data_IF_924733759226
#
_entry.id   IF_924733759226
#
_cell.length_a   1.000
_cell.length_b   1.000
_cell.length_c   1.000
_cell.angle_alpha   90.00
_cell.angle_beta   90.00
_cell.angle_gamma   90.00
#
_symmetry.space_group_name_H-M   'P 1'
#
loop_
_entity.id
_entity.type
_entity.pdbx_description
1 polymer ?
#
# COMPACT_ATOMS: atom_id res chain seq x y z
N UNK A 1 3.56 -16.10 -4.75
CA UNK A 1 2.35 -16.24 -3.72
C UNK A 1 2.53 -16.50 -2.52
N UNK A 2 2.78 -17.69 -1.48
CA UNK A 2 3.22 -17.85 -0.26
C UNK A 2 4.40 -16.96 0.20
N UNK A 3 5.67 -16.22 -0.80
CA UNK A 3 6.64 -15.39 -0.43
C UNK A 3 6.44 -14.45 0.35
N UNK A 4 5.42 -13.44 -0.89
CA UNK A 4 5.24 -12.25 -0.03
C UNK A 4 4.17 -12.41 1.24
N UNK A 5 3.27 -12.95 1.46
CA UNK A 5 2.53 -13.46 2.34
C UNK A 5 3.40 -13.63 3.15
N UNK A 6 4.41 -14.53 3.70
CA UNK A 6 4.80 -15.04 4.46
C UNK A 6 5.66 -13.66 4.72
N UNK A 7 6.57 -13.02 3.91
CA UNK A 7 7.49 -11.40 4.18
C UNK A 7 6.11 -11.08 5.64
N UNK A 8 5.68 -10.85 4.98
CA UNK A 8 4.39 -9.98 5.20
C UNK A 8 3.59 -10.84 6.79
N UNK A 9 3.72 -12.08 6.98
CA UNK A 9 3.37 -12.58 8.06
C UNK A 9 4.54 -13.14 8.82
N UNK A 10 5.61 -12.92 8.94
CA UNK A 10 6.88 -12.93 9.59
C UNK A 10 7.30 -11.87 9.64
N UNK A 11 6.83 -10.55 9.72
CA UNK A 11 7.30 -9.26 9.59
C UNK A 11 6.56 -9.00 11.57
N UNK A 12 5.45 -9.12 11.02
CA UNK A 12 4.73 -9.56 12.68
C UNK A 12 5.47 -9.91 14.00
N UNK A 13 5.51 -11.41 14.29
CA UNK A 13 6.91 -11.89 14.74
C UNK A 13 8.20 -11.25 14.89
N UNK A 14 8.30 -10.98 14.01
CA UNK A 14 9.92 -10.63 13.87
C UNK A 14 9.70 -8.29 14.47
N UNK A 15 9.10 -7.80 14.05
CA UNK A 15 8.58 -6.53 14.89
C UNK A 15 8.05 -6.58 16.02
N UNK A 16 7.36 -7.75 16.59
CA UNK A 16 7.38 -7.87 18.41
C UNK A 16 8.47 -8.24 19.08
N UNK A 17 9.33 -9.16 18.25
CA UNK A 17 10.11 -9.42 18.80
C UNK A 17 11.81 -8.39 18.93
N UNK A 18 11.33 -7.86 18.14
CA UNK A 18 12.48 -6.12 17.79
C UNK A 18 12.29 -5.05 19.09
N UNK A 19 11.12 -5.23 19.30
CA UNK A 19 10.06 -4.62 19.88
C UNK A 19 10.61 -4.77 21.30
N UNK A 20 10.14 -6.02 21.49
CA UNK A 20 10.41 -6.73 23.22
C UNK A 20 11.83 -6.32 23.85
N UNK A 21 13.11 -7.03 22.28
CA UNK A 21 14.66 -6.68 23.07
C UNK A 21 14.76 -5.45 23.13
N UNK A 22 14.58 -4.54 22.27
CA UNK A 22 14.70 -3.29 22.08
C UNK A 22 13.83 -2.41 23.76
N UNK A 23 12.65 -2.70 24.01
CA UNK A 23 12.05 -2.59 25.32
C UNK A 23 12.89 -3.02 26.66
N UNK A 24 12.91 -4.27 26.76
CA UNK A 24 14.23 -4.93 27.46
C UNK A 24 15.68 -4.02 27.75
N UNK A 25 16.13 -4.00 26.30
CA UNK A 25 17.34 -3.43 26.86
C UNK A 25 17.62 -1.65 26.73
N UNK A 26 16.26 -1.08 27.00
CA UNK A 26 16.88 0.62 27.55
C UNK A 26 15.22 1.07 27.79
N UNK A 27 14.23 1.50 27.04
CA UNK A 27 13.25 2.39 27.14
C UNK A 27 12.19 1.22 26.52
N UNK A 28 10.42 1.97 26.14
CA UNK A 28 9.77 1.76 25.64
C UNK A 28 9.51 2.31 24.55
N UNK A 29 10.35 3.49 24.44
CA UNK A 29 10.87 3.97 22.67
C UNK A 29 12.00 3.43 22.06
N UNK A 30 12.98 3.47 22.54
CA UNK A 30 13.90 2.06 22.43
C UNK A 30 13.22 1.09 21.58
N UNK A 31 12.09 0.09 22.22
CA UNK A 31 11.64 -0.84 21.80
C UNK A 31 10.35 -0.55 20.83
N UNK A 32 9.97 0.59 20.55
CA UNK A 32 8.86 1.18 19.64
C UNK A 32 9.79 1.59 18.43
N UNK A 33 10.73 2.20 18.10
CA UNK A 33 12.27 1.97 17.43
C UNK A 33 12.52 1.07 16.63
N UNK A 34 12.77 -0.12 17.18
CA UNK A 34 13.40 -1.18 16.58
C UNK A 34 12.21 -1.84 16.32
N UNK A 35 11.36 -1.89 16.91
CA UNK A 35 10.13 -2.67 15.83
C UNK A 35 10.01 -2.20 14.89
N UNK A 36 9.22 -0.67 15.20
CA UNK A 36 9.48 0.45 13.50
C UNK A 36 10.14 0.12 12.70
N UNK A 37 11.73 0.18 12.77
CA UNK A 37 12.64 -0.35 11.57
C UNK A 37 12.75 -1.64 11.20
N UNK A 38 12.25 -2.56 12.24
CA UNK A 38 12.27 -3.99 11.56
C UNK A 38 11.40 -4.52 10.47
N UNK A 39 9.85 -3.66 11.13
CA UNK A 39 8.98 -3.73 10.31
C UNK A 39 8.74 -3.27 8.76
N UNK A 40 9.46 -2.03 8.98
CA UNK A 40 10.09 -1.24 8.01
C UNK A 40 10.75 -2.30 6.83
N UNK A 41 11.53 -2.66 6.97
CA UNK A 41 12.40 -3.40 6.69
C UNK A 41 11.98 -4.43 5.75
N UNK A 42 10.93 -5.86 6.50
CA UNK A 42 10.33 -6.84 5.97
C UNK A 42 9.08 -6.34 5.14
N UNK A 43 8.33 -4.89 5.36
CA UNK A 43 7.55 -4.07 4.48
C UNK A 43 8.55 -3.65 3.31
N UNK A 44 9.63 -3.35 3.01
CA UNK A 44 9.99 -2.84 2.17
C UNK A 44 10.32 -3.93 1.24
N UNK A 45 11.13 -4.96 1.68
CA UNK A 45 11.56 -6.54 1.40
C UNK A 45 10.32 -7.39 0.26
N UNK A 46 8.57 -6.58 0.89
CA UNK A 46 7.68 -7.35 0.55
C UNK A 46 7.19 -6.57 -0.34
N UNK A 47 6.87 -5.12 -0.57
CA UNK A 47 7.18 -4.52 -1.91
C UNK A 47 7.67 -4.43 -3.01
N UNK A 48 9.28 -4.83 -2.84
CA UNK A 48 10.20 -5.58 -3.42
C UNK A 48 9.72 -6.74 -3.77
N UNK A 49 9.61 -7.50 -3.39
CA UNK A 49 8.94 -8.30 -3.73
C UNK A 49 7.68 -8.66 -4.83
N UNK A 50 7.01 -8.21 -4.76
CA UNK A 50 5.73 -7.63 -5.24
C UNK A 50 6.34 -7.32 -6.67
N UNK A 51 7.28 -6.66 -6.70
CA UNK A 51 7.80 -6.17 -8.34
C UNK A 51 8.44 -7.48 -9.34
N UNK A 52 8.60 -8.64 -8.30
CA UNK A 52 9.21 -9.86 -9.18
C UNK A 52 8.51 -10.82 -9.23
N UNK A 53 7.19 -10.46 -8.87
CA UNK A 53 6.00 -11.73 -8.89
C UNK A 53 5.04 -11.74 -10.03
N UNK A 54 5.26 -12.22 -10.90
CA UNK A 54 4.50 -12.65 -12.07
C UNK A 54 2.64 -12.34 -12.18
N UNK A 55 1.99 -13.39 -10.10
CA UNK A 55 0.88 -13.09 -10.65
C UNK A 55 0.42 -12.88 -9.21
N UNK A 56 -0.49 -11.65 -8.64
CA UNK A 56 -0.72 -10.98 -7.49
C UNK A 56 -2.15 -11.75 -7.18
N UNK A 57 -2.49 -11.43 -5.65
CA UNK A 57 -3.74 -12.00 -5.31
C UNK A 57 -4.73 -10.76 -4.85
N UNK A 58 -5.72 -11.20 -4.42
CA UNK A 58 -6.90 -10.31 -4.12
C UNK A 58 -6.64 -9.91 -2.81
N UNK A 59 -5.78 -10.07 -1.47
CA UNK A 59 -5.26 -10.54 -0.84
C UNK A 59 -4.53 -9.84 -0.55
N UNK A 60 -3.17 -9.41 -1.58
CA UNK A 60 -2.11 -8.80 -1.85
C UNK A 60 -2.20 -7.33 -1.94
N UNK A 61 -3.27 -7.17 -2.65
CA UNK A 61 -4.18 -5.75 -2.84
C UNK A 61 -4.82 -5.05 -1.45
N UNK A 62 -4.82 -5.70 -0.61
CA UNK A 62 -5.44 -5.40 0.42
C UNK A 62 -4.08 -4.92 1.94
N UNK A 63 -3.04 -6.15 1.51
CA UNK A 63 -1.90 -5.46 2.60
C UNK A 63 -1.26 -3.71 2.74
N UNK A 64 -1.64 -3.45 1.82
CA UNK A 64 -0.98 -1.68 1.57
C UNK A 64 -2.09 -1.10 2.50
N UNK A 65 -3.18 -1.38 2.58
CA UNK A 65 -4.18 -0.59 3.35
C UNK A 65 -4.01 -1.25 4.63
N UNK A 66 -3.44 -2.48 4.97
CA UNK A 66 -4.09 -3.02 6.61
C UNK A 66 -2.16 -2.44 6.94
N UNK A 67 -1.16 -2.47 6.22
CA UNK A 67 0.22 -1.88 6.72
C UNK A 67 0.12 -0.74 6.87
N UNK A 68 -1.08 0.27 6.07
CA UNK A 68 -0.77 1.75 6.34
C UNK A 68 -1.42 2.05 7.97
N UNK A 69 -2.77 1.37 8.11
CA UNK A 69 -2.94 1.49 9.26
C UNK A 69 -2.67 0.79 10.68
N UNK A 70 -2.15 -0.04 10.69
CA UNK A 70 -1.23 -0.85 11.61
C UNK A 70 0.14 0.42 11.87
N UNK A 71 1.13 0.52 10.64
CA UNK A 71 1.95 1.96 10.89
C UNK A 71 1.27 2.98 11.39
N UNK A 72 0.24 3.20 11.27
CA UNK A 72 0.31 4.60 10.92
C UNK A 72 -0.52 4.82 12.87
N UNK A 73 -1.11 3.76 13.48
CA UNK A 73 -1.09 3.11 14.45
C UNK A 73 0.45 3.32 15.44
N UNK A 74 0.78 2.04 14.80
CA UNK A 74 2.58 2.38 15.82
C UNK A 74 3.43 3.48 15.96
N UNK A 75 3.06 4.55 14.93
CA UNK A 75 3.28 5.81 14.87
C UNK A 75 3.18 7.07 15.35
N UNK A 76 1.31 6.66 15.98
CA UNK A 76 0.32 7.87 16.20
C UNK A 76 0.92 8.45 17.45
N UNK A 77 2.19 7.55 18.65
CA UNK A 77 2.75 8.40 19.65
C UNK A 77 3.65 9.26 19.57
N UNK A 78 4.30 9.09 17.94
CA UNK A 78 5.36 9.49 17.45
C UNK A 78 5.06 11.02 16.65
N UNK A 79 3.48 11.28 16.37
CA UNK A 79 3.16 12.11 15.83
C UNK A 79 2.70 13.50 16.45
N UNK A 80 2.21 13.34 17.41
CA UNK A 80 1.56 14.34 18.34
C UNK A 80 2.66 15.41 18.84
N UNK A 81 3.74 15.82 18.59
CA UNK A 81 4.65 16.88 18.90
C UNK A 81 5.27 17.72 17.71
N UNK A 82 5.54 17.22 16.44
CA UNK A 82 6.00 17.88 15.59
C UNK A 82 5.45 17.17 14.56
N UNK A 83 5.25 17.76 12.81
CA UNK A 83 4.48 17.20 11.61
C UNK A 83 5.76 16.31 10.80
N UNK A 84 5.92 15.34 11.37
CA UNK A 84 6.93 14.03 10.74
C UNK A 84 6.01 13.23 10.28
N UNK A 85 4.96 12.77 10.17
CA UNK A 85 4.08 12.00 10.20
C UNK A 85 2.63 12.35 9.88
N UNK A 86 2.10 11.78 8.79
CA UNK A 86 1.02 12.01 8.05
C UNK A 86 0.13 10.98 7.92
N UNK A 87 -0.47 10.31 8.90
CA UNK A 87 -1.63 9.24 9.12
C UNK A 87 -2.10 9.16 8.38
N UNK A 88 -3.47 10.43 8.00
CA UNK A 88 -4.47 10.38 6.75
C UNK A 88 -3.66 10.14 5.21
N UNK A 89 -2.39 10.76 5.23
CA UNK A 89 -2.00 10.91 3.80
C UNK A 89 -1.26 9.39 3.63
N UNK A 90 -0.96 8.74 4.57
CA UNK A 90 -0.07 7.02 4.38
C UNK A 90 -1.33 6.14 4.32
N UNK A 91 -2.58 6.47 5.26
CA UNK A 91 -3.63 5.27 4.97
C UNK A 91 -3.89 5.43 3.24
N UNK A 92 -4.37 6.87 2.87
CA UNK A 92 -4.81 7.14 1.60
C UNK A 92 -3.53 6.48 0.28
N UNK A 93 -2.10 7.08 0.71
CA UNK A 93 -1.31 5.93 -0.42
C UNK A 93 -1.77 4.84 -0.31
N UNK A 94 -2.09 3.63 0.72
CA UNK A 94 -2.53 1.79 1.00
C UNK A 94 -3.34 1.99 0.32
N UNK A 95 -4.55 2.98 0.63
CA UNK A 95 -5.73 2.73 -0.33
C UNK A 95 -5.44 2.53 -1.56
N UNK A 96 -4.67 3.92 -2.62
CA UNK A 96 -4.55 4.01 -3.48
C UNK A 96 -3.99 2.88 -4.32
N UNK A 97 -2.24 1.93 -3.34
CA UNK A 97 -1.50 1.73 -3.91
C UNK A 97 -2.84 0.01 -3.80
N UNK A 98 -3.46 -0.50 -3.09
CA UNK A 98 -4.32 -1.41 -3.20
C UNK A 98 -5.23 -1.46 -4.20
N UNK A 99 -5.83 -0.05 -4.16
CA UNK A 99 -6.67 0.11 -5.89
C UNK A 99 -5.87 -0.17 -7.61
N UNK A 100 -4.61 0.29 -7.45
CA UNK A 100 -4.14 0.16 -8.36
C UNK A 100 -3.50 -1.57 -8.74
N UNK A 101 -3.41 -1.97 -7.47
CA UNK A 101 -3.51 -3.93 -7.41
C UNK A 101 -4.56 -4.34 -8.16
N UNK A 102 -5.77 -4.16 -7.66
CA UNK A 102 -6.91 -4.54 -7.74
C UNK A 102 -7.29 -4.42 -9.29
N UNK A 103 -6.86 -3.21 -9.70
CA UNK A 103 -7.20 -2.90 -11.08
C UNK A 103 -5.67 -3.57 -12.07
N UNK A 104 -4.68 -3.85 -11.68
CA UNK A 104 -3.86 -4.38 -12.39
C UNK A 104 -3.81 -5.75 -12.31
N UNK A 105 -4.29 -6.39 -11.77
CA UNK A 105 -4.68 -8.06 -11.51
C UNK A 105 -6.01 -7.95 -12.14
N UNK A 106 -7.12 -7.65 -12.21
CA UNK A 106 -8.38 -7.79 -12.90
C UNK A 106 -8.00 -7.39 -14.64
N UNK A 107 -7.12 -6.73 -14.74
CA UNK A 107 -7.53 -5.97 -16.09
C UNK A 107 -5.74 -6.44 -16.95
N UNK A 108 -4.98 -7.10 -16.45
CA UNK A 108 -3.62 -7.61 -16.59
C UNK A 108 -2.87 -6.06 -16.80
N UNK A 109 -2.74 -5.48 -16.18
CA UNK A 109 -2.09 -3.81 -16.09
C UNK A 109 -0.64 -4.04 -16.14
N UNK A 110 0.52 -3.60 -17.02
CA UNK A 110 1.78 -3.81 -16.75
C UNK A 110 2.58 -3.11 -15.59
N UNK A 111 3.76 -4.23 -14.73
CA UNK A 111 4.21 -4.05 -13.67
C UNK A 111 4.63 -1.86 -13.48
N UNK A 112 4.58 -1.36 -14.21
CA UNK A 112 5.23 -0.20 -14.55
C UNK A 112 4.21 0.79 -14.29
N UNK A 113 2.67 0.07 -14.30
CA UNK A 113 1.60 0.76 -13.67
C UNK A 113 1.43 1.55 -11.71
N UNK A 114 2.77 0.02 -11.24
CA UNK A 114 2.57 0.31 -10.03
C UNK A 114 3.97 0.92 -9.61
N UNK A 115 4.99 1.64 -10.15
CA UNK A 115 5.75 2.27 -9.80
C UNK A 115 5.56 3.35 -8.82
N UNK A 116 4.29 4.21 -9.41
CA UNK A 116 4.32 5.17 -9.05
C UNK A 116 3.72 5.56 -7.51
N UNK A 117 2.58 4.65 -7.90
CA UNK A 117 2.02 4.07 -6.17
C UNK A 117 2.49 3.43 -5.48
N UNK A 118 3.25 2.95 -5.48
CA UNK A 118 4.05 2.04 -4.61
C UNK A 118 5.32 2.93 -4.17
N UNK A 119 5.75 3.96 -4.87
CA UNK A 119 7.03 4.92 -4.67
C UNK A 119 6.19 6.03 -3.65
N UNK A 120 5.24 6.50 -4.11
CA UNK A 120 4.30 7.24 -3.34
C UNK A 120 4.01 6.68 -1.52
N UNK A 121 3.64 5.48 -1.41
CA UNK A 121 3.49 4.31 -0.56
C UNK A 121 4.83 4.37 0.23
N UNK A 122 5.73 3.89 0.07
CA UNK A 122 7.05 4.18 0.49
C UNK A 122 7.46 5.59 1.04
N UNK A 123 7.10 6.71 -0.05
CA UNK A 123 7.82 7.57 0.38
C UNK A 123 7.01 8.44 2.01
N UNK A 124 5.37 7.75 2.04
CA UNK A 124 4.55 8.52 3.37
C UNK A 124 4.85 7.29 4.24
N UNK A 125 5.30 6.21 4.10
CA UNK A 125 6.17 5.60 4.97
C UNK A 125 6.90 5.57 6.22
N UNK A 126 7.91 7.22 5.28
CA UNK A 126 9.40 7.21 6.19
C UNK A 126 8.61 8.47 6.97
N UNK A 127 9.00 8.63 8.20
CA UNK A 127 8.85 10.12 9.13
C UNK A 127 9.97 11.33 8.96
N UNK A 128 9.80 11.53 7.13
CA UNK A 128 10.65 12.24 6.85
C UNK A 128 9.30 13.68 6.58
N UNK A 129 8.89 14.30 6.73
CA UNK A 129 7.31 15.18 6.31
C UNK A 129 8.20 16.66 5.79
N UNK A 130 8.76 16.92 4.99
CA UNK A 130 9.41 18.19 4.10
C UNK A 130 8.05 18.60 3.60
N UNK A 131 8.24 19.96 3.14
CA UNK A 131 6.78 20.30 3.82
C UNK A 131 5.27 19.94 3.72
N UNK A 132 4.82 19.56 5.25
CA UNK A 132 3.78 17.75 5.11
C UNK A 132 2.84 18.27 4.79
N UNK A 133 1.84 19.49 4.46
CA UNK A 133 0.40 19.13 3.41
C UNK A 133 0.72 19.15 2.71
N UNK A 134 1.51 20.47 1.63
CA UNK A 134 1.65 20.47 0.44
C UNK A 134 2.07 19.27 -0.70
N UNK A 135 3.36 18.65 0.00
CA UNK A 135 3.83 17.28 -0.53
C UNK A 135 2.89 16.17 -0.18
N UNK A 136 2.43 15.84 0.52
CA UNK A 136 0.90 15.01 1.24
C UNK A 136 -0.03 15.30 -0.23
N UNK A 137 -0.47 16.16 -0.39
CA UNK A 137 -1.47 16.14 -1.13
C UNK A 137 -0.96 16.26 -2.61
N UNK A 138 0.54 16.44 -2.99
CA UNK A 138 1.07 16.55 -4.70
C UNK A 138 1.41 14.99 -4.85
N UNK A 139 1.87 14.30 -3.60
CA UNK A 139 2.15 12.57 -3.90
C UNK A 139 0.68 11.95 -3.98
N UNK A 140 -0.37 12.14 -2.65
CA UNK A 140 -1.62 11.48 -3.06
C UNK A 140 -2.29 11.70 -4.39
N UNK A 141 -2.06 12.91 -4.71
CA UNK A 141 -2.79 13.78 -6.12
C UNK A 141 -2.32 13.12 -7.65
N UNK A 142 -0.83 12.35 -7.49
CA UNK A 142 -0.38 12.14 -8.16
C UNK A 142 -0.44 10.86 -8.59
N UNK A 143 -0.64 9.83 -7.05
CA UNK A 143 -0.95 8.51 -7.61
C UNK A 143 -2.45 8.00 -7.71
N UNK A 144 -3.38 9.26 -7.20
CA UNK A 144 -4.66 9.58 -7.79
C UNK A 144 -4.85 9.41 -9.12
N UNK A 145 -3.87 10.39 -9.86
CA UNK A 145 -4.27 10.64 -10.95
C UNK A 145 -4.21 9.81 -11.96
N UNK A 146 -2.99 8.91 -11.44
CA UNK A 146 -2.21 7.53 -11.77
C UNK A 146 -3.04 6.38 -11.82
N UNK A 147 -4.37 6.12 -10.83
CA UNK A 147 -4.85 5.45 -10.50
C UNK A 147 -6.52 5.78 -11.59
N UNK A 148 -6.55 6.74 -11.54
CA UNK A 148 -7.38 7.18 -12.47
C UNK A 148 -7.13 7.41 -13.96
N UNK A 149 -6.00 7.15 -14.92
CA UNK A 149 -5.39 7.04 -15.26
C UNK A 149 -5.60 5.54 -16.22
N UNK A 150 -5.41 4.54 -15.05
CA UNK A 150 -5.21 3.44 -15.46
C UNK A 150 -6.53 2.86 -15.76
N UNK A 151 -7.81 3.82 -14.76
CA UNK A 151 -8.75 2.73 -14.90
C UNK A 151 -9.71 3.61 -15.46
N UNK A 152 -9.37 4.35 -16.42
CA UNK A 152 -9.99 5.32 -17.70
C UNK A 152 -9.39 4.73 -19.26
N UNK A 153 -7.81 4.01 -18.90
CA UNK A 153 -7.37 3.60 -20.24
C UNK A 153 -7.70 2.08 -20.19
N UNK A 154 -7.86 1.37 -19.15
CA UNK A 154 -8.22 0.14 -18.89
C UNK A 154 -8.88 -0.80 -18.65
N UNK A 155 -9.70 -0.20 -17.54
CA UNK A 155 -10.63 -0.89 -16.95
C UNK A 155 -12.22 -0.27 -17.88
N UNK A 156 -12.44 1.33 -17.92
CA UNK A 156 -13.04 1.58 -18.75
C UNK A 156 -13.66 1.34 -19.98
N UNK A 157 -12.80 0.77 -21.29
CA UNK A 157 -13.07 0.41 -22.19
C UNK A 157 -13.33 -1.34 -22.25
N UNK A 158 -12.96 -1.85 -21.27
CA UNK A 158 -13.69 -3.58 -20.73
C UNK A 158 -14.64 -3.35 -19.97
N UNK A 159 -15.21 -2.62 -19.20
CA UNK A 159 -16.39 -2.04 -18.91
C UNK A 159 -17.68 -1.67 -19.80
N UNK A 160 -17.36 -1.01 -21.14
CA UNK A 160 -17.84 -0.61 -21.25
C UNK A 160 -18.47 -1.41 -22.87
N UNK A 161 -17.06 -2.08 -23.19
CA UNK A 161 -17.40 -3.54 -23.87
C UNK A 161 -18.55 -4.60 -23.21
N UNK A 162 -18.30 -4.79 -21.61
CA UNK A 162 -19.00 -5.80 -21.43
C UNK A 162 -20.69 -5.50 -21.74
N UNK A 163 -21.22 -4.12 -21.18
CA UNK A 163 -22.24 -3.19 -21.12
C UNK A 163 -23.26 -3.30 -22.29
N UNK A 164 -22.06 -3.01 -23.47
CA UNK A 164 -22.71 -3.03 -24.83
C UNK A 164 -22.38 -4.82 -25.13
N UNK A 165 -22.23 -5.51 -24.84
CA UNK A 165 -22.54 -7.01 -25.25
C UNK A 165 -23.56 -7.50 -24.20
N UNK A 166 -23.84 -7.63 -23.12
CA UNK A 166 -25.01 -7.48 -22.26
C UNK A 166 -26.22 -6.96 -22.79
N UNK A 167 -26.01 -5.62 -23.18
CA UNK A 167 -27.04 -5.10 -24.43
C UNK A 167 -27.77 -5.94 -24.97
N UNK A 168 -26.37 -6.67 -26.20
CA UNK A 168 -26.98 -7.45 -27.48
C UNK A 168 -27.18 -8.58 -27.07
N UNK A 169 -27.34 -9.20 -25.75
CA UNK A 169 -28.14 -10.61 -25.72
C UNK A 169 -29.61 -10.31 -25.94
N UNK A 170 -30.21 -10.60 -27.33
CA UNK A 170 -31.82 -10.36 -27.08
C UNK A 170 -32.27 -12.02 -25.92
N UNK A 171 -32.99 -11.25 -24.93
CA UNK A 171 -33.63 -12.13 -24.23
C UNK A 171 -34.59 -13.25 -24.74
N UNK A 172 -34.01 -14.69 -24.91
CA UNK A 172 -34.50 -15.44 -25.62
C UNK A 172 -35.60 -16.22 -24.92
N UNK A 173 -36.61 -15.50 -25.28
CA UNK A 173 -37.95 -15.72 -24.79
C UNK A 173 -38.10 -16.96 -24.99
N UNK A 174 -38.27 -17.46 -23.90
CA UNK A 174 -38.86 -18.87 -23.46
C UNK A 174 -40.49 -18.87 -23.66
#
# INVERSE_FOLDING_TARGET
>A
MWKSFAIAFLSFPFTLLAFVIGWAARDLRAGLLAGAAVFTVFFTAAVVNLFFVKTYSYLDAALPAVFAALWSLALAPFSLGLSVFSAPAFIGAGLLLGGCLVIAKRYATGWRWLLLPSAVFLYEMLPVNIPGFIDDTFALGAALSFLAAQFYRKALPVIVREALRGFRRPAARD
#
